data_IF_891922707607
#
_entry.id   IF_891922707607
#
_cell.length_a   1.000
_cell.length_b   1.000
_cell.length_c   1.000
_cell.angle_alpha   90.00
_cell.angle_beta   90.00
_cell.angle_gamma   90.00
#
_symmetry.space_group_name_H-M   'P 1'
#
loop_
_entity.id
_entity.type
_entity.pdbx_description
1 polymer ?
#
# COMPACT_ATOMS: atom_id res chain seq x y z
N UNK A 1 -41.82 -8.29 11.76
CA UNK A 1 -41.02 -7.64 12.82
C UNK A 1 -39.85 -7.84 13.32
N UNK A 2 -39.33 -9.10 13.03
CA UNK A 2 -37.76 -9.36 13.13
C UNK A 2 -36.55 -8.80 12.56
N UNK A 3 -37.11 -7.99 11.31
CA UNK A 3 -36.00 -7.74 10.54
C UNK A 3 -35.78 -5.60 11.64
N UNK A 4 -36.68 -5.27 11.73
CA UNK A 4 -36.25 -4.28 12.67
C UNK A 4 -36.17 -3.60 13.60
N UNK A 5 -35.93 -4.86 14.39
CA UNK A 5 -34.68 -5.06 15.82
C UNK A 5 -33.73 -4.90 15.59
N UNK A 6 -33.48 -5.52 14.84
CA UNK A 6 -31.89 -5.64 14.45
C UNK A 6 -31.10 -4.60 13.84
N UNK A 7 -32.00 -3.59 13.52
CA UNK A 7 -31.28 -2.50 12.80
C UNK A 7 -30.92 -0.84 13.84
N UNK A 8 -31.73 -1.31 14.89
CA UNK A 8 -31.44 -0.16 15.83
C UNK A 8 -29.78 -0.36 16.44
N UNK A 9 -29.27 -1.98 16.70
CA UNK A 9 -28.23 -1.67 16.92
C UNK A 9 -26.74 -1.80 15.82
N UNK A 10 -27.19 -1.68 15.10
CA UNK A 10 -26.30 -1.59 13.96
C UNK A 10 -26.23 -0.01 13.62
N UNK A 11 -27.52 0.77 13.44
CA UNK A 11 -27.71 2.00 13.71
C UNK A 11 -26.66 3.08 14.46
N UNK A 12 -26.61 2.46 15.52
CA UNK A 12 -26.39 2.86 17.21
C UNK A 12 -24.71 2.76 16.84
N UNK A 13 -24.43 1.62 16.21
CA UNK A 13 -23.06 1.56 16.19
C UNK A 13 -21.97 2.42 15.01
N UNK A 14 -22.87 2.26 13.75
CA UNK A 14 -22.87 3.57 12.91
C UNK A 14 -22.37 5.06 13.47
N UNK A 15 -23.66 4.95 14.33
CA UNK A 15 -23.12 6.42 14.66
C UNK A 15 -22.06 6.70 15.90
N UNK A 16 -22.01 5.62 16.38
CA UNK A 16 -20.70 5.71 17.40
C UNK A 16 -19.22 5.83 16.59
N UNK A 17 -19.04 5.02 15.47
CA UNK A 17 -17.87 4.99 14.38
C UNK A 17 -18.09 6.47 14.21
N UNK A 18 -18.56 7.11 13.64
CA UNK A 18 -18.69 8.44 12.92
C UNK A 18 -18.25 9.49 13.60
N UNK A 19 -18.32 9.05 15.06
CA UNK A 19 -17.99 10.17 16.34
C UNK A 19 -16.59 9.55 16.80
N UNK A 20 -16.03 8.53 16.30
CA UNK A 20 -15.03 7.87 16.75
C UNK A 20 -14.99 7.70 18.57
N UNK A 21 -16.53 7.26 19.14
CA UNK A 21 -16.20 7.20 20.23
C UNK A 21 -16.20 5.95 20.57
N UNK A 22 -15.28 5.32 20.58
CA UNK A 22 -14.37 3.80 20.24
C UNK A 22 -14.99 2.95 21.59
N UNK A 23 -14.38 3.61 22.51
CA UNK A 23 -14.91 3.66 24.29
C UNK A 23 -16.98 2.92 24.38
N UNK A 24 -17.58 3.68 23.71
CA UNK A 24 -18.68 3.49 23.60
C UNK A 24 -18.87 2.31 22.90
N UNK A 25 -18.50 1.81 21.72
CA UNK A 25 -18.44 0.83 20.69
C UNK A 25 -18.62 -0.20 22.14
N UNK A 26 -16.97 -0.27 22.76
CA UNK A 26 -16.52 -1.44 22.85
C UNK A 26 -17.79 -1.86 24.14
N UNK A 27 -18.23 -0.95 25.13
CA UNK A 27 -19.06 -0.58 26.20
C UNK A 27 -20.04 -1.61 25.29
N UNK A 28 -20.73 -0.91 24.90
CA UNK A 28 -22.28 -1.55 23.80
C UNK A 28 -22.14 -3.21 23.58
N UNK A 29 -20.85 -3.25 22.82
CA UNK A 29 -20.50 -4.38 22.40
C UNK A 29 -20.33 -5.46 23.29
N UNK A 30 -19.83 -5.33 24.42
CA UNK A 30 -19.69 -6.27 25.31
C UNK A 30 -20.96 -6.57 26.21
N UNK A 31 -21.67 -5.40 26.17
CA UNK A 31 -23.17 -5.29 26.73
C UNK A 31 -24.15 -6.68 25.85
N UNK A 32 -23.84 -6.31 24.49
CA UNK A 32 -24.15 -7.53 23.60
C UNK A 32 -23.55 -8.81 24.37
N UNK A 33 -22.50 -8.96 24.20
CA UNK A 33 -21.83 -10.43 24.19
C UNK A 33 -22.34 -11.01 25.70
N UNK A 34 -22.52 -10.20 26.56
CA UNK A 34 -23.14 -11.16 27.74
C UNK A 34 -24.80 -11.99 27.70
N UNK A 35 -25.27 -11.42 26.78
CA UNK A 35 -26.29 -12.02 26.44
C UNK A 35 -26.09 -13.28 25.35
N UNK A 36 -25.28 -12.86 24.27
CA UNK A 36 -24.86 -13.21 23.10
C UNK A 36 -23.66 -13.62 22.77
N UNK A 37 -23.04 -14.55 23.68
CA UNK A 37 -21.25 -14.18 23.49
C UNK A 37 -20.73 -15.23 22.21
N UNK A 38 -21.74 -15.31 20.93
CA UNK A 38 -21.03 -15.39 19.90
C UNK A 38 -21.72 -14.35 18.57
N UNK A 39 -22.22 -13.35 19.41
CA UNK A 39 -22.75 -11.96 18.36
C UNK A 39 -21.51 -11.88 17.76
N UNK A 40 -21.93 -12.47 16.41
CA UNK A 40 -20.87 -11.87 15.60
C UNK A 40 -20.99 -10.07 15.02
N UNK A 41 -21.72 -9.43 14.90
CA UNK A 41 -21.52 -8.27 15.26
C UNK A 41 -21.02 -7.68 15.71
N UNK A 42 -21.18 -7.88 17.38
CA UNK A 42 -20.66 -7.41 18.78
C UNK A 42 -18.95 -7.69 18.43
N UNK A 43 -18.24 -9.03 18.27
CA UNK A 43 -16.97 -9.44 17.81
C UNK A 43 -16.50 -8.78 16.82
N UNK A 44 -17.32 -8.44 15.57
CA UNK A 44 -16.36 -7.75 14.31
C UNK A 44 -16.56 -6.66 14.82
N UNK A 45 -17.33 -6.35 15.58
CA UNK A 45 -16.99 -4.31 15.81
C UNK A 45 -16.42 -3.81 16.87
N UNK A 46 -15.87 -5.04 18.00
CA UNK A 46 -15.18 -5.12 18.78
C UNK A 46 -13.51 -5.16 18.27
N UNK A 47 -13.51 -6.23 17.54
CA UNK A 47 -12.01 -6.40 16.84
C UNK A 47 -11.69 -4.69 16.15
N UNK A 48 -12.88 -3.99 15.41
CA UNK A 48 -12.72 -2.71 15.00
C UNK A 48 -11.88 -1.67 15.82
N UNK A 49 -13.17 -2.00 16.93
CA UNK A 49 -13.28 -0.57 17.88
C UNK A 49 -11.25 -0.67 18.50
N UNK A 50 -11.16 -1.93 19.24
CA UNK A 50 -9.77 -2.42 19.92
C UNK A 50 -8.51 -1.62 18.69
N UNK A 51 -8.75 -2.23 17.56
CA UNK A 51 -8.00 -1.59 16.49
C UNK A 51 -7.60 -0.07 16.35
N UNK A 52 -8.61 0.76 16.76
CA UNK A 52 -8.89 2.18 16.47
C UNK A 52 -8.37 2.66 17.72
N UNK A 53 -8.38 2.01 19.34
CA UNK A 53 -7.83 2.32 20.05
C UNK A 53 -6.03 1.48 20.40
N UNK A 54 -5.45 1.03 19.24
CA UNK A 54 -4.41 0.49 19.75
C UNK A 54 -4.05 -0.58 20.28
N UNK A 55 -5.49 -1.24 20.67
CA UNK A 55 -5.79 -2.52 21.73
C UNK A 55 -5.10 -3.78 20.80
N UNK A 56 -3.94 -3.67 20.33
CA UNK A 56 -3.87 -4.72 18.86
C UNK A 56 -4.35 -6.06 19.32
N UNK A 57 -3.81 -6.65 20.74
CA UNK A 57 -4.06 -7.62 21.43
C UNK A 57 -4.67 -8.35 21.66
N UNK A 58 -5.94 -7.84 21.64
CA UNK A 58 -7.64 -7.54 22.22
C UNK A 58 -8.17 -7.76 21.15
N UNK A 59 -7.71 -7.07 20.04
CA UNK A 59 -8.31 -6.89 18.66
C UNK A 59 -8.04 -8.94 17.88
N UNK A 60 -6.84 -9.13 18.24
CA UNK A 60 -6.68 -10.53 17.68
C UNK A 60 -7.76 -11.46 18.14
N UNK A 61 -7.67 -11.06 19.90
CA UNK A 61 -8.03 -12.03 20.67
C UNK A 61 -9.98 -12.44 20.08
N UNK A 62 -10.57 -10.70 19.45
CA UNK A 62 -11.55 -11.14 19.28
C UNK A 62 -11.80 -11.72 17.82
N UNK A 63 -10.72 -11.25 17.04
CA UNK A 63 -10.75 -11.92 15.94
C UNK A 63 -10.90 -13.74 15.92
N UNK A 64 -9.78 -14.01 16.76
CA UNK A 64 -9.81 -15.18 16.64
C UNK A 64 -11.08 -15.82 17.58
N UNK A 65 -11.96 -15.43 18.26
CA UNK A 65 -13.01 -15.93 18.39
C UNK A 65 -14.04 -16.01 17.11
N UNK A 66 -14.04 -15.22 16.09
CA UNK A 66 -14.80 -15.14 14.83
C UNK A 66 -14.42 -16.26 14.09
N UNK A 67 -13.01 -16.22 14.34
CA UNK A 67 -12.06 -17.41 12.87
C UNK A 67 -12.64 -19.23 13.58
N UNK A 68 -12.66 -19.06 14.97
CA UNK A 68 -13.15 -20.29 15.50
C UNK A 68 -14.26 -21.03 14.70
N UNK A 69 -15.43 -19.97 14.47
CA UNK A 69 -16.56 -20.06 13.92
C UNK A 69 -16.99 -20.64 12.77
N UNK A 70 -16.02 -19.37 12.33
CA UNK A 70 -16.13 -19.08 10.55
C UNK A 70 -14.51 -18.74 10.23
N UNK A 71 -13.83 -19.99 10.13
CA UNK A 71 -12.32 -19.69 9.58
C UNK A 71 -11.91 -19.41 8.74
N UNK A 72 -12.58 -18.80 7.76
CA UNK A 72 -12.58 -18.18 6.43
C UNK A 72 -12.63 -16.65 5.95
N UNK A 73 -13.43 -15.76 7.84
CA UNK A 73 -14.31 -14.95 7.82
C UNK A 73 -13.18 -13.38 7.38
N UNK A 74 -13.60 -13.37 6.05
CA UNK A 74 -12.54 -12.38 5.87
C UNK A 74 -12.55 -10.80 6.44
N UNK A 75 -13.46 -10.18 7.19
CA UNK A 75 -13.47 -9.34 7.99
C UNK A 75 -12.66 -9.44 9.02
N UNK A 76 -12.47 -10.85 9.94
CA UNK A 76 -11.86 -10.98 11.10
C UNK A 76 -10.48 -11.37 10.86
N UNK A 77 -10.03 -12.01 9.47
CA UNK A 77 -8.89 -12.20 8.85
C UNK A 77 -8.30 -10.62 8.80
N UNK A 78 -9.10 -9.55 8.06
CA UNK A 78 -8.65 -8.30 7.69
C UNK A 78 -7.84 -7.76 8.83
N UNK A 79 -9.12 -7.40 9.88
CA UNK A 79 -8.71 -6.70 11.47
C UNK A 79 -7.66 -7.48 11.78
N UNK A 80 -7.16 -9.10 12.04
CA UNK A 80 -6.11 -9.78 12.06
C UNK A 80 -4.88 -9.47 11.87
N UNK A 81 -4.37 -9.53 10.83
CA UNK A 81 -4.21 -9.08 9.62
C UNK A 81 -3.63 -7.26 10.04
N UNK A 82 -4.02 -6.52 9.93
CA UNK A 82 -3.68 -5.67 10.75
C UNK A 82 -3.06 -5.27 11.71
N UNK A 83 -4.10 -5.86 12.54
CA UNK A 83 -3.35 -6.06 14.14
C UNK A 83 -1.77 -6.41 14.36
N UNK A 84 -1.45 -7.41 13.38
CA UNK A 84 0.30 -7.85 13.56
C UNK A 84 1.05 -7.08 12.54
N UNK A 85 -0.15 -6.63 11.98
CA UNK A 85 1.09 -5.54 11.31
C UNK A 85 1.61 -4.41 11.99
N UNK A 86 0.95 -3.75 12.78
CA UNK A 86 0.83 -2.83 14.09
C UNK A 86 1.64 -3.28 15.04
N UNK A 87 1.65 -4.64 15.45
CA UNK A 87 2.96 -5.56 16.23
C UNK A 87 4.06 -6.67 15.46
N UNK A 88 4.41 -5.41 14.68
CA UNK A 88 5.24 -6.03 13.49
C UNK A 88 5.69 -7.56 13.51
N UNK A 89 4.24 -8.46 13.57
CA UNK A 89 4.16 -9.96 13.50
C UNK A 89 4.17 -10.43 11.92
N UNK A 90 5.38 -10.13 11.50
CA UNK A 90 5.57 -10.65 10.01
C UNK A 90 4.96 -11.62 9.59
N UNK A 91 5.34 -12.73 10.13
CA UNK A 91 5.27 -14.33 9.82
C UNK A 91 3.25 -14.50 10.06
N UNK A 92 2.91 -14.02 11.39
CA UNK A 92 1.23 -13.61 11.46
C UNK A 92 0.91 -13.23 10.20
N UNK A 93 1.14 -12.07 10.06
CA UNK A 93 0.64 -11.25 8.45
C UNK A 93 0.60 -12.19 6.98
N UNK A 94 1.73 -12.51 6.93
CA UNK A 94 1.86 -13.41 5.84
C UNK A 94 0.74 -14.87 5.57
N UNK A 95 0.51 -15.66 6.94
CA UNK A 95 -0.46 -16.49 7.46
C UNK A 95 -1.57 -16.10 6.87
N UNK A 96 -2.03 -14.91 7.65
CA UNK A 96 -3.58 -14.54 7.70
C UNK A 96 -3.47 -13.93 6.32
N UNK A 97 -2.70 -13.31 5.04
CA UNK A 97 -2.69 -13.62 3.75
C UNK A 97 -2.98 -14.56 3.19
N UNK A 98 -2.64 -15.77 3.33
CA UNK A 98 -2.29 -16.70 2.85
C UNK A 98 -3.74 -17.48 2.84
N UNK A 99 -4.10 -17.38 4.03
CA UNK A 99 -5.89 -17.72 4.13
C UNK A 99 -6.84 -17.23 3.55
N UNK A 100 -6.66 -15.86 3.19
CA UNK A 100 -7.63 -14.47 2.19
C UNK A 100 -7.23 -15.18 0.91
N UNK A 101 -5.55 -15.37 0.52
CA UNK A 101 -5.94 -15.48 -0.95
C UNK A 101 -6.01 -16.63 -1.41
N UNK A 102 -6.14 -17.88 -0.06
CA UNK A 102 -6.74 -19.14 -0.96
C UNK A 102 -8.16 -19.02 -0.95
N UNK A 103 -9.14 -18.05 -0.92
CA UNK A 103 -10.59 -17.78 -1.05
C UNK A 103 -10.48 -17.01 -2.53
N UNK A 104 -10.10 -15.87 -1.90
CA UNK A 104 -9.59 -14.46 -2.61
C UNK A 104 -8.33 -14.33 -3.83
N UNK A 105 -8.30 -15.41 -4.53
CA UNK A 105 -6.46 -15.55 -5.11
C UNK A 105 -6.15 -13.41 -5.70
N UNK A 106 -7.34 -13.27 -6.09
CA UNK A 106 -7.06 -11.65 -7.02
C UNK A 106 -7.35 -10.02 -5.70
N UNK A 107 -6.74 -10.85 -4.41
CA UNK A 107 -7.29 -9.89 -3.78
C UNK A 107 -5.98 -8.81 -3.21
N UNK A 108 -5.48 -7.60 -3.95
CA UNK A 108 -4.60 -6.91 -4.56
C UNK A 108 -4.39 -6.66 -3.19
N UNK A 109 -4.84 -5.86 -2.46
CA UNK A 109 -4.42 -5.52 -1.36
C UNK A 109 -3.36 -6.43 -0.52
N UNK A 110 -4.29 -7.71 -0.29
CA UNK A 110 -3.55 -9.17 0.54
C UNK A 110 -2.32 -9.13 0.23
N UNK A 111 -2.30 -9.52 -1.73
CA UNK A 111 -0.93 -9.73 -2.64
C UNK A 111 0.32 -8.67 -1.84
N UNK A 112 -0.19 -7.46 -2.14
CA UNK A 112 0.37 -6.56 -1.51
C UNK A 112 1.01 -6.52 0.03
N UNK A 113 0.34 -6.24 0.59
CA UNK A 113 0.46 -6.54 2.14
C UNK A 113 1.07 -7.79 2.76
N UNK A 114 0.91 -9.27 2.10
CA UNK A 114 2.01 -10.26 2.09
C UNK A 114 2.87 -9.76 1.43
N UNK A 115 3.75 -9.41 0.21
CA UNK A 115 4.96 -9.24 -0.25
C UNK A 115 5.32 -7.64 1.09
N UNK A 116 4.49 -7.03 1.10
CA UNK A 116 5.66 -6.18 2.38
C UNK A 116 6.04 -7.17 3.55
N UNK A 117 5.39 -7.88 4.20
CA UNK A 117 5.66 -8.48 5.13
C UNK A 117 7.01 -9.33 4.74
N UNK A 118 7.03 -10.18 3.83
CA UNK A 118 8.03 -10.97 3.12
C UNK A 118 9.24 -10.37 2.92
N UNK A 119 9.53 -8.87 2.43
CA UNK A 119 10.12 -8.12 2.69
C UNK A 119 10.65 -8.07 3.73
N UNK A 120 10.21 -7.53 4.94
CA UNK A 120 10.39 -7.30 6.32
C UNK A 120 11.15 -8.30 6.82
N UNK A 121 10.92 -9.89 6.47
CA UNK A 121 11.36 -11.45 6.93
C UNK A 121 12.89 -11.54 6.55
N UNK A 122 12.90 -10.51 5.31
CA UNK A 122 14.05 -10.71 4.35
C UNK A 122 14.37 -11.22 2.98
N UNK A 123 12.79 -12.08 2.90
CA UNK A 123 12.68 -12.90 1.68
C UNK A 123 12.18 -12.08 0.73
N UNK A 124 13.12 -10.81 0.12
CA UNK A 124 12.87 -10.29 -1.33
C UNK A 124 12.69 -10.97 -2.12
N UNK A 125 13.28 -11.87 -2.96
CA UNK A 125 13.23 -12.27 -4.05
C UNK A 125 11.18 -12.88 -3.99
N UNK A 126 11.13 -13.74 -3.16
CA UNK A 126 9.51 -14.08 -2.85
C UNK A 126 8.38 -12.81 -3.24
N UNK A 127 9.03 -11.45 -2.16
CA UNK A 127 8.26 -10.55 -2.39
C UNK A 127 8.11 -9.89 -3.72
N UNK A 128 9.08 -9.94 -4.65
CA UNK A 128 9.16 -9.43 -5.81
C UNK A 128 7.76 -10.11 -6.83
N UNK A 129 8.05 -11.77 -6.81
CA UNK A 129 7.14 -12.57 -7.17
C UNK A 129 5.41 -12.07 -6.55
N UNK A 130 5.41 -12.02 -5.39
CA UNK A 130 4.12 -11.74 -5.29
C UNK A 130 3.56 -10.26 -5.35
N UNK A 131 4.15 -9.17 -5.73
CA UNK A 131 3.71 -7.90 -6.65
C UNK A 131 3.67 -8.17 -7.91
N UNK A 132 4.59 -8.92 -8.51
CA UNK A 132 4.43 -8.93 -9.78
C UNK A 132 3.24 -10.10 -10.26
N UNK A 133 2.60 -10.85 -9.35
CA UNK A 133 1.31 -11.29 -8.97
C UNK A 133 0.03 -10.15 -8.90
N UNK A 134 0.43 -9.24 -7.83
CA UNK A 134 -0.49 -8.44 -8.14
C UNK A 134 -0.66 -7.36 -9.50
N UNK A 135 0.75 -7.67 -9.51
CA UNK A 135 0.89 -6.17 -11.08
C UNK A 135 -0.06 -7.40 -12.34
N UNK A 136 -0.27 -8.34 -12.24
CA UNK A 136 -0.95 -9.06 -13.40
C UNK A 136 -2.29 -9.41 -13.31
N UNK A 137 -2.51 -8.84 -11.98
CA UNK A 137 -4.23 -8.48 -11.69
C UNK A 137 -4.51 -6.75 -12.06
N UNK A 138 -3.90 -5.76 -11.68
CA UNK A 138 -4.01 -4.71 -11.76
C UNK A 138 -2.35 -4.00 -12.28
N UNK A 139 -1.82 -4.00 -13.83
CA UNK A 139 -0.92 -3.70 -13.84
C UNK A 139 -0.29 -2.12 -13.63
N UNK A 140 -1.03 -1.34 -12.96
CA UNK A 140 -0.97 0.19 -12.91
C UNK A 140 -1.13 0.25 -11.35
N UNK A 141 -1.58 -0.67 -10.56
CA UNK A 141 -1.37 -0.40 -8.94
C UNK A 141 0.10 0.28 -8.52
N UNK A 142 -0.16 1.33 -8.44
CA UNK A 142 1.67 2.01 -7.65
C UNK A 142 1.90 1.60 -6.84
N UNK A 143 1.30 0.98 -5.52
CA UNK A 143 1.78 0.48 -4.32
C UNK A 143 2.20 -0.65 -5.02
N UNK A 144 2.50 -1.52 -5.44
CA UNK A 144 3.00 -2.98 -6.06
C UNK A 144 4.25 -2.53 -6.87
N UNK A 145 4.43 -1.49 -7.71
CA UNK A 145 5.20 -0.91 -8.76
C UNK A 145 6.13 -0.42 -7.49
N UNK A 146 5.93 0.85 -6.82
CA UNK A 146 7.01 1.14 -5.37
C UNK A 146 6.97 0.20 -4.76
N UNK A 147 6.59 -0.76 -4.50
CA UNK A 147 7.19 -1.88 -3.77
C UNK A 147 8.19 -2.94 -4.04
N UNK A 148 7.86 -3.56 -5.30
CA UNK A 148 9.09 -3.60 -6.21
C UNK A 148 10.18 -3.08 -6.17
N UNK A 149 10.69 -1.71 -6.99
CA UNK A 149 11.46 -0.53 -7.46
C UNK A 149 12.24 -0.33 -5.84
N UNK A 150 11.72 -0.18 -4.56
CA UNK A 150 12.12 0.00 -3.81
C UNK A 150 13.04 -1.36 -3.23
N UNK A 151 12.54 -2.27 -3.05
CA UNK A 151 13.49 -3.66 -2.92
C UNK A 151 13.98 -4.00 -4.07
N UNK A 152 13.95 -3.88 -5.19
CA UNK A 152 15.22 -3.95 -6.68
C UNK A 152 16.34 -3.02 -6.21
N UNK A 153 15.91 -1.62 -5.45
CA UNK A 153 16.73 -0.93 -5.17
C UNK A 153 17.72 -1.23 -3.77
N UNK A 154 17.11 -1.81 -2.72
CA UNK A 154 17.78 -2.60 -1.81
C UNK A 154 18.54 -3.86 -2.03
N UNK A 155 18.54 -4.34 -3.24
CA UNK A 155 18.84 -5.78 -3.75
C UNK A 155 20.13 -5.01 -4.76
N UNK A 156 20.43 -3.79 -4.50
CA UNK A 156 21.10 -3.22 -5.55
C UNK A 156 20.78 -3.72 -7.29
N UNK A 157 19.80 -3.91 -7.42
CA UNK A 157 18.90 -4.39 -8.78
C UNK A 157 18.78 -3.21 -9.11
N UNK A 158 20.07 -1.91 -9.57
CA UNK A 158 19.37 -0.53 -9.70
C UNK A 158 18.59 -0.23 -11.51
N UNK A 159 19.38 -0.82 -11.73
CA UNK A 159 18.34 -0.80 -13.62
C UNK A 159 17.12 -0.96 -13.42
N UNK A 160 16.72 -2.05 -12.72
CA UNK A 160 15.62 -2.55 -12.94
C UNK A 160 14.91 -1.62 -11.87
N UNK A 161 14.92 -1.43 -10.70
CA UNK A 161 14.23 -0.57 -10.26
C UNK A 161 14.28 0.96 -10.71
N UNK A 162 14.79 1.70 -11.60
CA UNK A 162 14.60 3.17 -12.32
C UNK A 162 13.71 2.58 -13.44
N UNK A 163 13.39 1.50 -13.81
CA UNK A 163 12.37 0.97 -14.69
C UNK A 163 10.70 1.34 -14.14
N UNK A 164 10.95 0.63 -13.10
CA UNK A 164 9.71 0.92 -12.23
C UNK A 164 8.99 2.04 -11.68
N UNK A 165 10.12 2.95 -11.09
CA UNK A 165 10.04 4.29 -11.12
C UNK A 165 9.03 4.78 -12.03
N UNK A 166 9.91 4.89 -13.50
CA UNK A 166 10.19 5.46 -14.33
C UNK A 166 8.42 5.27 -14.88
N UNK A 167 7.86 3.77 -14.70
CA UNK A 167 6.84 3.37 -15.29
C UNK A 167 5.28 4.40 -14.06
N UNK A 168 5.61 4.17 -12.77
CA UNK A 168 5.17 5.17 -11.85
C UNK A 168 5.22 6.54 -12.42
N UNK A 169 6.19 7.48 -12.73
CA UNK A 169 6.56 9.20 -13.35
C UNK A 169 5.28 8.38 -14.47
N UNK A 170 5.14 7.76 -15.27
CA UNK A 170 4.15 7.97 -16.54
C UNK A 170 2.45 7.47 -15.98
N UNK A 171 2.71 6.84 -15.08
CA UNK A 171 0.95 6.80 -14.25
C UNK A 171 0.95 7.92 -13.75
N UNK A 172 1.30 8.13 -12.93
CA UNK A 172 1.27 9.34 -11.98
C UNK A 172 2.32 10.81 -11.77
N UNK A 173 2.09 11.01 -12.35
CA UNK A 173 3.52 12.24 -12.71
C UNK A 173 3.77 12.94 -10.76
N UNK A 174 2.67 12.86 -10.25
CA UNK A 174 2.17 13.66 -8.72
C UNK A 174 3.11 12.68 -7.76
N UNK A 175 3.34 11.60 -8.13
CA UNK A 175 3.62 10.43 -6.58
C UNK A 175 5.75 10.92 -6.29
N UNK A 176 5.49 11.94 -5.63
CA UNK A 176 7.20 12.67 -5.93
C UNK A 176 8.06 11.33 -5.20
N UNK A 177 7.66 10.45 -4.94
CA UNK A 177 8.67 9.84 -3.83
C UNK A 177 9.06 8.94 -5.21
N UNK A 178 8.55 8.33 -6.17
CA UNK A 178 8.95 7.62 -7.61
C UNK A 178 10.22 8.74 -8.26
N UNK A 179 10.27 9.90 -8.15
CA UNK A 179 11.49 10.93 -8.88
C UNK A 179 12.08 11.13 -7.57
N UNK A 180 12.41 11.02 -6.20
CA UNK A 180 13.08 11.56 -5.54
C UNK A 180 14.22 9.60 -5.45
N UNK A 181 12.98 8.62 -5.19
CA UNK A 181 13.75 7.57 -5.23
C UNK A 181 14.99 6.86 -6.41
N UNK A 182 14.29 7.47 -7.73
CA UNK A 182 15.16 7.47 -8.66
C UNK A 182 16.37 8.18 -8.81
N UNK A 183 16.37 9.56 -8.84
CA UNK A 183 17.37 10.49 -8.09
C UNK A 183 18.12 9.77 -7.49
N UNK A 184 17.84 9.23 -6.19
CA UNK A 184 19.12 8.52 -5.18
C UNK A 184 19.54 7.60 -6.04
N UNK A 185 19.14 6.58 -6.96
CA UNK A 185 19.75 5.39 -7.44
C UNK A 185 20.77 5.80 -8.68
N UNK A 186 20.24 6.73 -9.21
CA UNK A 186 21.19 8.00 -10.45
C UNK A 186 22.41 8.11 -9.48
N UNK A 187 22.32 9.10 -8.69
CA UNK A 187 23.30 9.39 -7.47
C UNK A 187 24.19 8.31 -7.49
N UNK A 188 23.71 7.25 -6.94
CA UNK A 188 24.34 5.88 -6.37
C UNK A 188 25.31 5.22 -7.72
N UNK A 189 24.94 5.75 -9.21
CA UNK A 189 25.38 4.98 -10.22
C UNK A 189 26.44 6.42 -10.69
N UNK A 190 26.33 7.00 -10.12
CA UNK A 190 27.27 8.27 -10.66
C UNK A 190 27.07 9.17 -11.60
N UNK A 191 25.74 9.09 -11.99
CA UNK A 191 24.82 9.62 -13.04
C UNK A 191 24.35 11.18 -13.06
N UNK A 192 25.20 12.12 -13.20
CA UNK A 192 24.69 13.41 -12.21
C UNK A 192 23.69 13.95 -13.19
N UNK A 193 23.74 13.82 -14.33
CA UNK A 193 22.81 14.71 -15.07
C UNK A 193 21.30 13.36 -15.16
N UNK A 194 21.23 12.28 -15.04
CA UNK A 194 20.08 11.42 -14.97
C UNK A 194 19.47 11.45 -13.43
N UNK A 195 20.30 11.92 -12.73
CA UNK A 195 19.87 12.44 -11.38
C UNK A 195 19.27 14.20 -11.05
N UNK A 196 20.12 14.52 -12.03
CA UNK A 196 18.97 16.15 -12.19
C UNK A 196 18.12 15.61 -12.50
N UNK A 197 17.61 15.28 -13.97
CA UNK A 197 16.94 14.93 -14.80
C UNK A 197 15.16 14.39 -13.63
N UNK A 198 15.80 13.17 -12.96
CA UNK A 198 14.92 12.31 -12.09
C UNK A 198 14.12 13.24 -10.88
N UNK A 199 14.78 14.37 -10.57
CA UNK A 199 15.43 15.14 -9.49
C UNK A 199 13.83 16.23 -10.42
N UNK A 200 13.70 16.32 -11.45
CA UNK A 200 12.62 16.97 -11.99
C UNK A 200 11.61 16.26 -12.53
N UNK A 201 11.63 15.38 -11.75
CA UNK A 201 10.41 14.68 -12.23
C UNK A 201 10.21 13.51 -13.77
N UNK A 202 11.72 14.19 -14.90
CA UNK A 202 11.57 13.27 -16.29
C UNK A 202 11.50 12.07 -16.19
N UNK A 203 11.09 11.51 -17.01
CA UNK A 203 11.19 9.95 -17.28
C UNK A 203 12.38 9.95 -18.58
N UNK A 204 12.44 8.49 -18.66
CA UNK A 204 14.02 7.97 -19.22
C UNK A 204 13.95 8.30 -20.56
N UNK A 205 12.37 8.33 -21.52
CA UNK A 205 11.93 8.70 -22.33
C UNK A 205 12.04 10.16 -23.08
N UNK A 206 12.13 11.07 -21.54
CA UNK A 206 12.33 12.52 -22.20
C UNK A 206 13.52 12.83 -21.86
N UNK A 207 14.49 12.30 -21.02
CA UNK A 207 15.48 12.31 -20.49
C UNK A 207 16.84 11.81 -21.32
N UNK A 208 16.72 10.76 -22.30
CA UNK A 208 17.19 10.71 -23.68
C UNK A 208 17.46 11.65 -25.18
N UNK A 209 15.72 11.97 -25.09
CA UNK A 209 15.79 13.57 -25.42
C UNK A 209 16.60 14.85 -25.47
N UNK A 210 17.00 15.09 -24.17
CA UNK A 210 17.08 15.62 -23.29
C UNK A 210 18.20 15.76 -23.30
N UNK A 211 19.44 14.80 -23.73
CA UNK A 211 20.53 14.75 -23.52
C UNK A 211 20.85 14.84 -25.11
N UNK A 212 19.88 14.02 -26.05
CA UNK A 212 20.36 14.48 -27.66
C UNK A 212 20.11 15.65 -27.41
N UNK A 213 19.06 16.92 -27.73
CA UNK A 213 19.61 18.09 -27.65
C UNK A 213 20.88 18.48 -27.35
N UNK A 214 20.65 18.12 -26.01
CA UNK A 214 22.26 18.65 -25.41
C UNK A 214 23.20 18.61 -26.23
N UNK A 215 23.48 17.33 -26.65
CA UNK A 215 24.92 17.22 -27.44
C UNK A 215 24.65 17.69 -28.80
N UNK A 216 23.63 17.59 -29.58
CA UNK A 216 23.55 18.59 -31.16
C UNK A 216 23.67 19.85 -30.87
N UNK A 217 23.27 20.47 -29.61
CA UNK A 217 23.74 22.25 -29.70
C UNK A 217 24.41 22.70 -29.11
N UNK A 218 25.37 21.41 -28.32
CA UNK A 218 26.62 21.87 -27.22
C UNK A 218 26.47 22.70 -26.27
N UNK A 219 25.68 21.92 -25.58
CA UNK A 219 24.41 22.58 -24.55
C UNK A 219 24.58 21.34 -23.22
N UNK A 220 24.94 22.31 -21.78
CA UNK A 220 24.89 21.36 -20.81
C UNK A 220 23.04 20.97 -20.67
N UNK A 221 23.15 19.83 -19.95
CA UNK A 221 22.01 18.94 -19.95
C UNK A 221 20.77 19.94 -19.14
N UNK A 222 21.33 20.41 -18.14
CA UNK A 222 20.45 21.94 -17.61
C UNK A 222 20.02 22.51 -18.50
N UNK A 223 20.94 23.05 -19.56
CA UNK A 223 20.51 23.97 -19.91
C UNK A 223 19.56 23.50 -21.03
N UNK A 224 19.70 22.34 -21.69
CA UNK A 224 18.92 21.67 -22.78
C UNK A 224 17.07 21.83 -21.74
N UNK A 225 17.08 21.00 -21.01
CA UNK A 225 16.13 21.12 -20.15
C UNK A 225 15.80 22.33 -19.93
N UNK A 226 16.25 23.07 -19.01
CA UNK A 226 15.48 24.80 -19.09
C UNK A 226 15.03 25.33 -20.48
N UNK A 227 15.75 25.32 -21.35
CA UNK A 227 14.91 25.71 -22.94
C UNK A 227 13.81 24.88 -23.03
N UNK A 228 13.67 23.32 -22.56
CA UNK A 228 12.70 22.58 -23.24
C UNK A 228 10.90 22.84 -21.80
N UNK A 229 11.37 23.32 -20.77
CA UNK A 229 10.46 24.01 -20.03
C UNK A 229 10.26 25.25 -20.22
N UNK A 230 10.61 26.13 -20.97
CA UNK A 230 10.42 27.59 -21.56
C UNK A 230 9.39 27.30 -23.04
N UNK A 231 9.91 26.24 -23.71
CA UNK A 231 8.98 26.36 -24.65
C UNK A 231 7.91 25.96 -24.51
N UNK A 232 7.77 24.90 -23.62
CA UNK A 232 6.31 24.35 -23.27
C UNK A 232 5.64 25.44 -22.09
N UNK A 233 6.29 25.92 -21.70
CA UNK A 233 4.98 27.05 -20.94
C UNK A 233 4.45 28.27 -21.69
N UNK A 234 5.09 28.29 -22.76
CA UNK A 234 4.67 29.23 -23.86
C UNK A 234 3.34 28.59 -24.44
N UNK A 235 3.50 27.13 -24.44
CA UNK A 235 2.46 26.46 -25.87
C UNK A 235 1.48 26.60 -24.92
N UNK A 236 1.38 26.25 -23.74
CA UNK A 236 0.34 26.31 -22.49
C UNK A 236 -0.56 27.37 -22.62
N UNK A 237 0.49 28.56 -22.47
CA UNK A 237 0.00 29.96 -22.54
C UNK A 237 -0.59 30.77 -24.18
N UNK A 238 -0.92 29.99 -24.83
CA UNK A 238 -1.03 30.33 -26.52
C UNK A 238 -2.33 29.67 -26.90
#
# INVERSE_FOLDING_TARGET
MVGLIEQEPLLHLKKLFEKKQFDKIISFCNDILKNDSKNMIALQNLSTAYIMVGANDDAIKYCEIVLKMYSSDEHALKNKMFAYEKLEKHEEVISCCDIILTKYPDDIDSLVTKGIALNKTGMHDDAIEIYKTALKKDPNNIDALMNIAVTLKFLKRLDDAIKYYDKIQILDPSVKRASIEKYEVFTELGSSDDAFLAAQGITIGEAKEIKMQAKENDYSVQHAYSLRRFYKLQKTNS
#
